data_IF_933747060561
#
_entry.id   IF_933747060561
#
_cell.length_a   1.000
_cell.length_b   1.000
_cell.length_c   1.000
_cell.angle_alpha   90.00
_cell.angle_beta   90.00
_cell.angle_gamma   90.00
#
_symmetry.space_group_name_H-M   'P 1'
#
loop_
_entity.id
_entity.type
_entity.pdbx_description
1 polymer ?
#
# COMPACT_ATOMS: atom_id res chain seq x y z
N UNK A 1 38.11 -55.04 27.44
CA UNK A 1 38.48 -53.99 26.79
C UNK A 1 37.08 -53.05 26.48
N UNK A 2 37.46 -51.48 27.03
CA UNK A 2 37.03 -50.63 27.07
C UNK A 2 36.42 -50.06 25.76
N UNK A 3 35.27 -49.79 25.33
CA UNK A 3 34.99 -48.81 25.15
C UNK A 3 34.54 -47.33 25.26
N UNK A 4 35.26 -46.46 24.99
CA UNK A 4 35.19 -44.94 24.87
C UNK A 4 34.02 -44.87 24.56
N UNK A 5 32.59 -44.08 24.85
CA UNK A 5 31.21 -43.23 24.63
C UNK A 5 31.59 -42.26 24.63
N UNK A 6 32.08 -41.43 23.23
CA UNK A 6 32.10 -40.05 23.30
C UNK A 6 30.42 -39.92 23.40
N UNK A 7 30.62 -38.92 24.57
CA UNK A 7 29.43 -37.84 24.44
C UNK A 7 28.92 -36.88 23.53
N UNK A 8 28.88 -36.90 22.61
CA UNK A 8 28.41 -35.41 21.39
C UNK A 8 27.33 -34.91 22.46
N UNK A 9 27.71 -33.93 22.86
CA UNK A 9 26.64 -32.81 23.76
C UNK A 9 25.77 -32.17 22.29
N UNK A 10 24.90 -32.45 22.88
CA UNK A 10 23.80 -31.79 21.84
C UNK A 10 23.47 -30.41 22.74
N UNK A 11 23.70 -29.63 21.66
CA UNK A 11 23.87 -28.28 21.91
C UNK A 11 22.43 -28.06 21.11
N UNK A 12 21.85 -27.99 22.43
CA UNK A 12 19.88 -27.53 22.20
C UNK A 12 20.33 -25.95 22.26
N UNK A 13 20.25 -25.32 20.83
CA UNK A 13 19.93 -24.24 20.94
C UNK A 13 18.53 -23.71 20.92
N UNK A 14 18.65 -23.40 22.08
CA UNK A 14 16.93 -22.64 22.42
C UNK A 14 17.36 -21.59 22.05
N UNK A 15 16.36 -21.50 20.78
CA UNK A 15 15.89 -20.37 19.54
C UNK A 15 15.11 -19.17 20.35
N UNK A 16 15.21 -18.50 21.32
CA UNK A 16 14.54 -17.50 22.05
C UNK A 16 13.98 -16.85 20.66
N UNK A 17 13.12 -16.91 20.03
CA UNK A 17 12.08 -16.41 18.79
C UNK A 17 10.63 -15.98 19.00
N UNK A 18 10.64 -15.33 20.22
CA UNK A 18 9.03 -15.02 20.60
C UNK A 18 9.29 -13.39 19.53
N UNK A 19 9.38 -13.39 18.73
CA UNK A 19 9.74 -12.25 17.89
C UNK A 19 9.04 -12.27 16.37
N UNK A 20 7.58 -12.40 16.38
CA UNK A 20 7.28 -12.51 15.34
C UNK A 20 7.72 -11.74 13.97
N UNK A 21 7.88 -11.78 13.26
CA UNK A 21 8.09 -11.06 12.47
C UNK A 21 6.94 -10.52 11.97
N UNK A 22 7.21 -8.55 11.83
CA UNK A 22 6.51 -7.77 11.41
C UNK A 22 5.20 -8.26 10.41
N UNK A 23 5.89 -8.90 8.98
CA UNK A 23 5.35 -8.91 8.17
C UNK A 23 3.79 -10.26 9.09
N UNK A 24 4.08 -11.21 10.09
CA UNK A 24 3.57 -11.94 10.82
C UNK A 24 2.49 -11.58 11.55
N UNK A 25 2.76 -10.36 12.19
CA UNK A 25 1.94 -9.63 13.32
C UNK A 25 1.42 -8.89 12.24
N UNK A 26 1.44 -8.48 11.09
CA UNK A 26 0.43 -7.86 9.89
C UNK A 26 -0.38 -8.77 9.45
N UNK A 27 -0.12 -10.20 8.45
CA UNK A 27 -0.53 -11.04 8.66
C UNK A 27 -1.92 -11.47 9.50
N UNK A 28 -1.24 -11.69 10.98
CA UNK A 28 -2.30 -11.92 11.98
C UNK A 28 -3.43 -11.08 12.13
N UNK A 29 -3.19 -9.90 12.35
CA UNK A 29 -4.00 -8.43 11.93
C UNK A 29 -5.26 -8.88 11.24
N UNK A 30 -4.71 -9.45 10.05
CA UNK A 30 -5.33 -9.04 8.46
C UNK A 30 -5.91 -10.24 8.55
N UNK A 31 -6.25 -11.61 9.21
CA UNK A 31 -6.35 -12.77 9.47
C UNK A 31 -7.40 -12.91 10.56
N UNK A 32 -7.00 -12.09 11.70
CA UNK A 32 -8.11 -11.76 12.34
C UNK A 32 -9.22 -10.86 12.18
N UNK A 33 -9.01 -9.97 11.33
CA UNK A 33 -9.89 -9.52 10.27
C UNK A 33 -10.81 -9.81 9.25
N UNK A 34 -10.59 -11.18 8.86
CA UNK A 34 -11.53 -11.93 8.72
C UNK A 34 -12.43 -12.04 9.44
N UNK A 35 -12.27 -12.39 10.41
CA UNK A 35 -13.38 -12.93 11.41
C UNK A 35 -13.64 -11.80 12.58
N UNK A 36 -13.04 -10.64 12.21
CA UNK A 36 -13.85 -9.40 13.11
C UNK A 36 -13.39 -8.29 11.61
N UNK A 37 -14.81 -7.23 11.23
CA UNK A 37 -14.73 -6.04 10.78
C UNK A 37 -14.08 -5.27 11.28
N UNK A 38 -12.80 -4.86 11.20
CA UNK A 38 -12.28 -3.33 11.89
C UNK A 38 -12.39 -2.58 10.75
N UNK A 39 -12.81 -1.38 11.62
CA UNK A 39 -12.82 -0.17 11.01
C UNK A 39 -11.19 -0.08 9.91
N UNK A 40 -11.24 0.46 9.05
CA UNK A 40 -9.90 1.47 8.60
C UNK A 40 -9.41 2.71 9.90
N UNK A 41 -9.94 2.94 10.55
CA UNK A 41 -10.03 3.99 11.46
C UNK A 41 -9.09 3.21 12.80
N UNK A 42 -9.19 1.80 13.27
CA UNK A 42 -8.68 0.88 13.67
C UNK A 42 -7.69 0.78 13.57
N UNK A 43 -7.45 0.08 12.28
CA UNK A 43 -6.17 -0.55 11.60
C UNK A 43 -4.63 0.25 11.41
N UNK A 44 -5.41 1.74 10.44
CA UNK A 44 -4.39 2.47 9.83
C UNK A 44 -3.13 3.15 11.21
N UNK A 45 -3.33 3.39 12.69
CA UNK A 45 -3.10 3.53 13.66
C UNK A 45 -1.83 3.07 13.53
N UNK A 46 -2.08 1.54 13.85
CA UNK A 46 -1.84 0.49 13.92
C UNK A 46 -0.02 0.46 13.16
N UNK A 47 -0.41 1.05 11.83
CA UNK A 47 -0.19 0.71 10.20
C UNK A 47 0.89 1.76 10.42
N UNK A 48 0.67 2.60 10.88
CA UNK A 48 1.28 4.27 11.30
C UNK A 48 2.38 3.47 12.03
N UNK A 49 2.30 3.90 13.31
CA UNK A 49 3.13 3.10 14.14
C UNK A 49 4.57 2.22 13.42
N UNK A 50 3.65 1.02 12.91
CA UNK A 50 4.95 0.47 12.31
C UNK A 50 5.45 1.15 11.73
N UNK A 51 5.04 1.85 10.94
CA UNK A 51 6.18 2.71 9.70
C UNK A 51 6.78 3.18 10.73
N UNK A 52 6.54 3.97 11.29
CA UNK A 52 7.38 5.11 12.13
C UNK A 52 8.89 4.28 13.08
N UNK A 53 8.00 3.16 13.31
CA UNK A 53 9.40 1.96 13.74
C UNK A 53 10.43 1.87 12.67
N UNK A 54 10.36 1.83 11.31
CA UNK A 54 11.02 1.78 9.94
C UNK A 54 10.60 0.00 9.59
N UNK A 55 9.62 -0.35 9.94
CA UNK A 55 9.22 -1.31 9.27
C UNK A 55 8.33 -1.25 8.04
N UNK A 56 8.51 -1.96 6.92
CA UNK A 56 7.61 -2.01 5.83
C UNK A 56 6.37 -3.01 6.03
N UNK A 57 4.94 -2.11 5.64
CA UNK A 57 4.06 -2.72 6.05
C UNK A 57 3.09 -2.82 4.32
N UNK A 58 2.40 -4.13 4.11
CA UNK A 58 1.69 -4.62 3.04
C UNK A 58 0.20 -4.39 3.46
N UNK A 59 -0.25 -3.37 2.69
CA UNK A 59 -1.67 -3.16 2.79
C UNK A 59 -2.74 -3.11 1.53
N UNK A 60 -3.44 -3.79 2.15
CA UNK A 60 -4.69 -4.32 1.55
C UNK A 60 -5.66 -2.92 0.62
N UNK A 61 -5.69 -2.82 -0.58
CA UNK A 61 -6.39 -1.71 -1.23
C UNK A 61 -7.87 -2.02 -1.02
N UNK A 62 -8.51 -0.89 -0.73
CA UNK A 62 -10.43 -0.59 -0.82
C UNK A 62 -9.95 0.73 -1.58
N UNK A 63 -11.68 0.73 -2.16
CA UNK A 63 -12.12 1.47 -3.02
C UNK A 63 -11.92 1.14 -4.19
N UNK A 64 -11.96 2.35 -5.11
CA UNK A 64 -11.65 2.39 -6.82
C UNK A 64 -11.26 4.02 -7.07
N UNK A 65 -10.49 4.30 -6.32
CA UNK A 65 -10.05 6.30 -6.30
C UNK A 65 -8.37 5.28 -7.01
N UNK A 66 -7.83 4.48 -7.05
CA UNK A 66 -6.82 4.15 -7.90
C UNK A 66 -6.59 3.52 -9.26
N UNK A 67 -7.87 3.21 -9.48
CA UNK A 67 -8.28 2.93 -10.58
C UNK A 67 -7.81 3.80 -11.91
N UNK A 68 -7.44 3.52 -13.09
CA UNK A 68 -7.94 1.71 -13.86
C UNK A 68 -6.55 0.68 -13.12
N UNK A 69 -5.73 1.62 -12.81
CA UNK A 69 -4.47 0.49 -12.58
C UNK A 69 -4.73 -0.49 -10.78
N UNK A 70 -5.28 0.20 -10.16
CA UNK A 70 -5.12 -0.56 -8.95
C UNK A 70 -6.75 -0.88 -9.07
N UNK A 71 -6.96 -2.08 -8.44
CA UNK A 71 -8.06 -2.42 -8.14
C UNK A 71 -8.79 -2.70 -7.06
N UNK A 72 -10.09 -2.40 -6.10
CA UNK A 72 -10.46 -2.67 -5.20
C UNK A 72 -9.95 -4.22 -4.62
N UNK A 73 -9.95 -4.65 -3.11
CA UNK A 73 -9.39 -5.81 -2.56
C UNK A 73 -8.82 -6.72 -3.50
N UNK A 74 -8.40 -6.57 -4.52
CA UNK A 74 -7.60 -6.90 -5.24
C UNK A 74 -5.81 -7.06 -5.46
N UNK A 75 -5.73 -5.35 -5.06
CA UNK A 75 -4.44 -5.27 -5.41
C UNK A 75 -4.13 -4.96 -3.91
N UNK A 76 -2.58 -5.28 -3.17
CA UNK A 76 -1.89 -4.71 -1.91
C UNK A 76 -0.94 -3.34 -2.72
N UNK A 77 -0.86 -2.51 -1.47
CA UNK A 77 0.62 -1.73 -1.68
C UNK A 77 1.58 -2.09 -0.94
N UNK A 78 2.66 -1.90 -0.88
CA UNK A 78 3.75 -2.10 0.26
C UNK A 78 4.03 -0.80 0.42
N UNK A 79 4.09 -0.28 1.44
CA UNK A 79 4.42 0.71 2.05
C UNK A 79 5.72 1.20 2.81
N UNK A 80 6.33 2.27 3.01
CA UNK A 80 7.47 2.47 3.64
C UNK A 80 7.08 3.95 4.67
N UNK A 81 7.42 4.68 5.35
CA UNK A 81 7.17 5.38 6.03
C UNK A 81 8.16 6.75 5.25
N UNK A 82 6.96 7.75 4.64
CA UNK A 82 7.29 8.77 4.12
C UNK A 82 8.46 9.49 4.38
N UNK A 83 9.39 9.96 3.96
CA UNK A 83 10.68 10.43 4.42
C UNK A 83 11.05 12.02 3.28
N UNK A 84 10.56 11.88 1.92
CA UNK A 84 10.89 12.72 1.36
C UNK A 84 9.47 12.47 0.02
N UNK A 85 8.43 12.97 0.53
CA UNK A 85 7.26 13.02 -0.60
C UNK A 85 7.46 13.64 -1.64
N UNK A 86 7.42 13.50 -3.24
CA UNK A 86 7.53 14.30 -4.31
C UNK A 86 6.14 13.93 -5.07
N UNK A 87 6.49 15.22 -5.69
CA UNK A 87 4.74 15.35 -6.82
C UNK A 87 5.63 13.86 -7.73
N UNK A 88 3.24 13.06 -7.86
CA UNK A 88 3.63 11.84 -8.51
C UNK A 88 3.91 10.49 -7.55
N UNK A 89 4.28 10.76 -6.48
CA UNK A 89 4.40 9.68 -5.71
C UNK A 89 2.93 9.50 -5.05
N UNK A 90 2.51 7.85 -4.81
CA UNK A 90 1.17 7.29 -4.70
C UNK A 90 1.35 7.34 -2.81
N UNK A 91 0.24 8.08 -2.37
CA UNK A 91 0.86 8.12 -0.37
C UNK A 91 -0.27 7.83 0.29
N UNK A 92 -0.15 7.14 1.35
CA UNK A 92 -1.01 7.26 2.28
C UNK A 92 -1.11 8.84 2.98
N UNK A 93 -2.08 9.45 3.21
CA UNK A 93 -2.11 10.33 3.79
C UNK A 93 -3.47 10.77 4.36
N UNK A 94 -3.52 11.45 5.52
CA UNK A 94 -4.75 11.94 6.41
C UNK A 94 -5.40 12.87 6.02
N UNK A 95 -6.52 12.80 5.30
CA UNK A 95 -7.12 14.42 5.06
C UNK A 95 -8.41 14.46 6.04
N UNK A 96 -8.76 13.99 6.82
CA UNK A 96 -9.20 14.43 8.10
C UNK A 96 -9.42 13.50 9.32
N UNK A 97 -9.95 14.11 10.21
CA UNK A 97 -9.77 13.00 11.14
C UNK A 97 -10.26 11.80 11.08
N UNK A 98 -9.01 10.91 11.75
CA UNK A 98 -9.13 9.30 11.29
C UNK A 98 -9.40 9.34 9.59
N UNK A 99 -9.62 9.94 8.87
CA UNK A 99 -10.32 9.42 7.35
C UNK A 99 -8.56 9.44 6.44
N UNK A 100 -8.03 8.17 6.07
CA UNK A 100 -7.12 8.29 5.43
C UNK A 100 -7.64 7.33 3.60
N UNK A 101 -6.41 8.21 2.65
CA UNK A 101 -6.15 7.62 1.88
C UNK A 101 -5.15 7.57 1.02
N UNK A 102 -5.19 6.90 0.07
CA UNK A 102 -4.14 6.36 -0.74
C UNK A 102 -4.09 6.85 -2.17
N UNK A 103 -3.66 8.15 -1.94
CA UNK A 103 -4.00 8.79 -3.52
C UNK A 103 -1.97 9.32 -3.94
N UNK A 104 -2.33 9.87 -5.18
CA UNK A 104 -0.96 10.00 -6.31
C UNK A 104 -0.84 12.10 -5.57
N UNK A 105 0.60 12.33 -5.16
CA UNK A 105 1.00 13.91 -4.86
C UNK A 105 0.58 14.15 -6.21
N UNK A 106 -0.24 15.79 -6.17
CA UNK A 106 -0.55 16.61 -7.79
C UNK A 106 0.93 17.60 -7.29
N UNK A 107 0.61 17.99 -6.51
CA UNK A 107 0.89 19.63 -5.91
C UNK A 107 1.48 19.21 -4.52
N UNK A 108 3.04 20.09 -4.60
CA UNK A 108 3.37 20.42 -3.33
C UNK A 108 3.79 21.84 -3.52
N UNK A 109 3.78 22.83 -2.41
CA UNK A 109 3.43 24.11 -2.32
C UNK A 109 3.77 24.45 -0.83
N UNK A 110 4.82 24.63 -0.30
CA UNK A 110 5.52 24.78 1.07
C UNK A 110 4.97 23.07 1.79
N UNK A 111 4.01 23.53 2.67
CA UNK A 111 3.64 22.76 3.61
C UNK A 111 2.42 22.24 2.84
N UNK A 112 1.96 22.72 2.01
CA UNK A 112 0.21 22.16 1.22
C UNK A 112 0.61 20.93 0.44
N UNK A 113 -0.22 20.25 0.78
CA UNK A 113 0.01 18.83 -0.30
C UNK A 113 -1.46 18.90 -0.76
N UNK A 114 -1.22 18.72 -2.06
CA UNK A 114 -2.76 18.47 -3.01
C UNK A 114 -2.58 17.14 -3.21
N UNK A 115 -3.53 15.75 -3.32
CA UNK A 115 -3.75 15.00 -3.71
C UNK A 115 -4.88 14.67 -5.23
N UNK A 116 -4.19 13.54 -5.27
CA UNK A 116 -5.50 12.64 -6.24
C UNK A 116 -5.11 11.63 -6.86
N UNK A 117 -6.48 10.32 -6.51
CA UNK A 117 -6.61 9.63 -6.81
C UNK A 117 -6.65 8.96 -8.18
N UNK A 118 -6.04 7.82 -9.19
CA UNK A 118 -5.67 8.21 -10.40
C UNK A 118 -7.57 7.43 -10.95
N UNK A 119 -8.32 7.19 -10.36
CA UNK A 119 -9.76 7.13 -10.76
C UNK A 119 -10.46 8.48 -10.47
N UNK A 120 -10.09 9.04 -9.90
CA UNK A 120 -10.70 10.78 -9.56
C UNK A 120 -10.47 12.18 -10.24
N UNK A 121 -11.89 12.62 -10.01
CA UNK A 121 -11.81 13.87 -10.93
C UNK A 121 -11.07 14.93 -10.09
N UNK A 122 -11.48 14.94 -8.93
CA UNK A 122 -11.48 15.88 -7.30
C UNK A 122 -9.79 15.55 -6.98
N UNK A 123 -9.72 16.23 -6.50
CA UNK A 123 -8.14 16.42 -5.38
C UNK A 123 -9.11 16.61 -4.02
N UNK A 124 -8.11 15.81 -3.45
CA UNK A 124 -7.74 16.70 -1.86
C UNK A 124 -6.42 17.41 -1.08
N UNK A 125 -6.91 17.73 -0.25
CA UNK A 125 -5.49 18.50 0.08
C UNK A 125 -5.58 18.21 1.85
N UNK A 126 -4.27 17.96 2.22
CA UNK A 126 -3.81 18.10 3.39
C UNK A 126 -2.13 19.04 3.71
N UNK A 127 -1.71 18.78 5.12
CA UNK A 127 -0.37 19.01 5.25
C UNK A 127 0.61 18.13 4.87
N UNK A 128 1.93 19.01 4.65
CA UNK A 128 3.06 17.74 4.37
C UNK A 128 3.26 17.15 5.58
N UNK A 129 2.95 17.13 6.96
CA UNK A 129 2.77 16.29 8.01
C UNK A 129 1.99 15.52 8.25
N UNK A 130 0.75 15.45 7.62
CA UNK A 130 -0.44 14.34 7.45
C UNK A 130 0.13 13.06 6.16
N UNK A 131 0.91 13.28 5.52
CA UNK A 131 1.58 12.09 4.46
C UNK A 131 2.37 11.46 5.68
N UNK A 132 1.75 10.65 5.51
CA UNK A 132 1.66 9.18 6.60
C UNK A 132 3.11 7.82 6.07
N UNK A 133 2.84 7.92 4.92
CA UNK A 133 3.34 6.76 4.08
C UNK A 133 3.91 6.89 2.49
N UNK A 134 5.15 6.13 1.62
CA UNK A 134 4.88 6.37 0.80
C UNK A 134 4.74 4.88 0.40
N UNK A 135 4.13 4.64 -1.09
CA UNK A 135 3.70 3.23 -1.81
C UNK A 135 5.21 3.32 -2.81
N UNK A 136 6.31 2.05 -2.34
CA UNK A 136 6.93 1.47 -3.08
C UNK A 136 6.89 0.61 -3.89
N UNK A 137 5.98 -0.08 -3.97
CA UNK A 137 5.14 -0.84 -5.61
C UNK A 137 3.90 -1.35 -4.87
N UNK A 138 3.28 -2.09 -5.76
CA UNK A 138 2.14 -3.03 -5.57
C UNK A 138 2.34 -4.30 -5.88
N UNK A 139 1.40 -5.35 -5.21
CA UNK A 139 1.47 -6.76 -5.45
C UNK A 139 0.10 -6.92 -6.40
N UNK A 140 -0.10 -7.51 -6.98
CA UNK A 140 -1.52 -7.57 -8.51
C UNK A 140 -1.94 -8.65 -8.14
N UNK A 141 -3.05 -9.27 -8.25
CA UNK A 141 -3.79 -10.76 -8.41
C UNK A 141 -2.82 -11.24 -9.64
N UNK A 142 -2.72 -12.63 -9.34
CA UNK A 142 -2.19 -13.43 -10.45
C UNK A 142 -0.65 -12.85 -10.78
N UNK A 143 -0.10 -11.83 -10.25
CA UNK A 143 1.80 -11.55 -9.85
C UNK A 143 2.22 -12.12 -9.34
N UNK A 144 3.43 -12.54 -9.36
CA UNK A 144 4.08 -13.15 -8.28
C UNK A 144 5.20 -11.88 -8.10
N UNK A 145 5.40 -10.81 -8.97
CA UNK A 145 6.56 -9.87 -8.43
C UNK A 145 6.05 -8.59 -8.49
N UNK A 146 6.31 -8.43 -7.63
CA UNK A 146 5.82 -6.30 -7.09
C UNK A 146 6.13 -5.09 -8.81
N UNK A 147 5.35 -4.89 -8.44
CA UNK A 147 5.21 -3.78 -9.55
C UNK A 147 5.72 -2.28 -8.91
N UNK A 148 6.91 -2.15 -8.84
CA UNK A 148 8.02 -1.22 -8.26
C UNK A 148 7.03 0.61 -9.00
N UNK A 149 7.46 1.37 -7.74
CA UNK A 149 7.22 2.70 -7.87
C UNK A 149 8.10 3.12 -8.92
N UNK A 150 9.19 3.16 -8.88
CA UNK A 150 10.48 3.26 -9.50
C UNK A 150 10.86 2.68 -10.47
N UNK A 151 9.64 1.62 -11.04
CA UNK A 151 9.93 0.86 -11.85
C UNK A 151 9.36 1.53 -13.37
N UNK A 152 9.79 1.38 -14.72
CA UNK A 152 9.68 1.94 -16.03
C UNK A 152 8.60 1.68 -16.24
N UNK A 153 7.85 0.78 -16.10
CA UNK A 153 6.41 0.95 -16.04
C UNK A 153 5.51 1.53 -15.68
N UNK A 154 5.75 1.88 -14.04
CA UNK A 154 4.98 2.65 -13.06
C UNK A 154 5.28 4.33 -13.67
N UNK A 155 6.46 4.29 -14.37
CA UNK A 155 6.88 5.73 -14.43
C UNK A 155 6.27 6.19 -15.65
N UNK A 156 5.98 5.42 -16.75
CA UNK A 156 5.67 5.52 -17.91
C UNK A 156 4.05 5.81 -17.68
N UNK A 157 3.40 4.59 -17.25
CA UNK A 157 2.21 4.85 -16.88
C UNK A 157 1.42 6.36 -16.10
N UNK A 158 2.59 6.38 -15.40
CA UNK A 158 2.30 8.13 -14.25
C UNK A 158 2.63 9.26 -14.87
N UNK A 159 3.36 8.82 -15.73
CA UNK A 159 3.94 10.19 -16.98
C UNK A 159 2.22 10.34 -17.74
N UNK A 160 2.16 9.31 -18.10
CA UNK A 160 0.97 9.50 -19.64
C UNK A 160 -0.04 9.62 -18.80
N UNK A 161 -0.12 8.87 -17.50
CA UNK A 161 -1.54 9.76 -16.88
C UNK A 161 -1.99 10.62 -16.30
N UNK A 162 -0.59 11.40 -15.76
CA UNK A 162 -0.87 12.40 -15.35
C UNK A 162 -0.63 13.66 -16.20
N UNK A 163 0.26 13.54 -16.89
CA UNK A 163 0.80 14.78 -17.75
C UNK A 163 -0.10 14.54 -19.30
N UNK A 164 -0.45 13.50 -19.60
CA UNK A 164 -0.61 13.56 -21.12
C UNK A 164 -2.29 12.84 -21.25
N UNK A 165 -2.87 12.50 -20.30
CA UNK A 165 -4.07 12.25 -20.14
C UNK A 165 -5.09 13.70 -19.44
N UNK A 166 -5.67 14.48 -20.24
CA UNK A 166 -6.43 15.31 -19.66
C UNK A 166 -8.04 15.20 -19.23
N UNK A 167 -8.15 15.62 -17.83
CA UNK A 167 -9.29 15.27 -17.42
C UNK A 167 -10.84 14.75 -17.96
N UNK A 168 -10.64 15.29 -18.92
CA UNK A 168 -12.40 14.88 -19.70
C UNK A 168 -11.65 13.65 -20.57
N UNK A 169 -10.64 13.76 -20.98
CA UNK A 169 -10.30 11.92 -21.70
C UNK A 169 -9.99 10.94 -20.79
N UNK A 170 -9.42 11.40 -19.16
CA UNK A 170 -9.39 10.47 -17.63
C UNK A 170 -11.11 10.05 -17.53
N UNK A 171 -12.03 11.12 -17.70
CA UNK A 171 -13.69 10.98 -17.27
C UNK A 171 -14.23 9.83 -18.38
N UNK A 172 -13.41 9.88 -19.76
CA UNK A 172 -13.96 8.61 -20.57
C UNK A 172 -13.67 7.29 -20.72
N UNK A 173 -12.56 7.41 -19.88
CA UNK A 173 -11.09 6.41 -20.03
C UNK A 173 -11.54 5.76 -19.06
N UNK A 174 -12.49 6.25 -17.52
CA UNK A 174 -12.35 5.58 -16.50
C UNK A 174 -14.01 4.86 -16.79
N UNK A 175 -15.19 5.94 -17.53
CA UNK A 175 -16.48 5.45 -17.71
C UNK A 175 -16.45 4.07 -18.53
N UNK A 176 -15.50 4.01 -19.42
CA UNK A 176 -15.15 2.59 -20.47
C UNK A 176 -14.34 1.45 -19.17
N UNK A 177 -13.52 1.63 -18.46
CA UNK A 177 -13.29 0.75 -17.66
C UNK A 177 -14.21 0.45 -16.60
N UNK A 178 -15.00 0.95 -16.10
CA UNK A 178 -15.98 0.47 -15.19
C UNK A 178 -17.45 -0.16 -15.91
N UNK A 179 -17.52 0.00 -17.36
CA UNK A 179 -18.26 -0.63 -17.93
C UNK A 179 -17.69 -2.29 -18.19
N UNK A 180 -16.58 -2.51 -18.62
CA UNK A 180 -15.71 -3.64 -18.70
C UNK A 180 -15.49 -4.80 -17.58
N UNK A 181 -14.79 -3.92 -16.31
CA UNK A 181 -15.18 -4.73 -14.61
C UNK A 181 -16.55 -4.65 -14.46
N UNK A 182 -17.06 -4.32 -14.77
CA UNK A 182 -18.63 -4.81 -14.20
C UNK A 182 -19.14 -5.90 -14.90
N UNK A 183 -18.68 -6.04 -15.88
CA UNK A 183 -19.36 -7.63 -16.92
C UNK A 183 -18.47 -8.53 -16.27
N UNK A 184 -16.61 -8.71 -16.09
CA UNK A 184 -16.47 -9.55 -15.54
C UNK A 184 -16.68 -10.12 -14.06
N UNK A 185 -17.28 -9.59 -13.54
CA UNK A 185 -18.12 -9.62 -12.27
C UNK A 185 -19.40 -10.21 -12.28
N UNK A 186 -19.93 -10.59 -13.31
CA UNK A 186 -21.62 -11.27 -13.60
C UNK A 186 -20.96 -12.27 -14.00
N UNK A 187 -19.95 -12.62 -14.47
CA UNK A 187 -19.70 -13.98 -15.23
C UNK A 187 -18.61 -14.75 -13.99
#
# INVERSE_FOLDING_TARGET
YEMQRSLVGSEMCIRDRNELEPVQIIHNLMKKREEKLFSNSELIPEVISLLEEGHTVTLPLRGYSMRPFLEDNRDKALLIRARDPKVGMPVLAEIGENYFVLHRIVSIKGENVVLRGDGNIGTERCKLSDVRAEAIGFYRKGREHIDKTNGLKWCLYSFLWTRLTPLIVRRYILAAYRRIVKTENIN
#
